data_IF_165745536115
#
_entry.id   IF_165745536115
#
_cell.length_a   1.000
_cell.length_b   1.000
_cell.length_c   1.000
_cell.angle_alpha   90.00
_cell.angle_beta   90.00
_cell.angle_gamma   90.00
#
_symmetry.space_group_name_H-M   'P 1'
#
loop_
_entity.id
_entity.type
_entity.pdbx_description
1 polymer ?
#
# COMPACT_ATOMS: atom_id res chain seq x y z
N UNK A 1 -12.11 -34.17 11.93
CA UNK A 1 -10.77 -32.81 12.37
C UNK A 1 -9.18 -33.60 12.15
N UNK A 2 -8.77 -33.37 11.00
CA UNK A 2 -7.31 -33.50 10.95
C UNK A 2 -6.60 -33.03 11.16
N UNK A 3 -5.26 -33.13 12.34
CA UNK A 3 -4.20 -32.72 12.51
C UNK A 3 -3.03 -32.50 11.22
N UNK A 4 -3.07 -31.98 10.90
CA UNK A 4 -1.49 -32.57 10.01
C UNK A 4 -0.44 -32.26 10.72
N UNK A 5 0.46 -33.10 10.13
CA UNK A 5 1.98 -33.77 10.97
C UNK A 5 2.93 -32.35 10.98
N UNK A 6 3.51 -31.81 11.85
CA UNK A 6 4.57 -30.83 12.16
C UNK A 6 5.61 -30.85 10.40
N UNK A 7 5.81 -32.43 9.85
CA UNK A 7 6.73 -32.60 9.02
C UNK A 7 6.06 -32.65 7.71
N UNK A 8 4.87 -32.01 7.18
CA UNK A 8 4.45 -32.03 6.01
C UNK A 8 5.07 -30.90 5.22
N UNK A 9 6.26 -31.36 4.00
CA UNK A 9 6.67 -30.24 3.49
C UNK A 9 5.50 -29.54 2.61
N UNK A 10 4.53 -29.78 2.24
CA UNK A 10 3.13 -29.16 1.53
C UNK A 10 2.80 -27.92 2.64
N UNK A 11 2.89 -28.46 3.73
CA UNK A 11 2.61 -27.27 4.99
C UNK A 11 3.34 -26.32 4.88
N UNK A 12 4.94 -26.79 5.07
CA UNK A 12 5.90 -25.56 5.32
C UNK A 12 5.48 -25.13 3.66
N UNK A 13 5.96 -25.70 2.69
CA UNK A 13 5.66 -24.88 1.06
C UNK A 13 4.48 -23.64 1.31
N UNK A 14 3.43 -24.48 1.88
CA UNK A 14 2.04 -23.31 1.72
C UNK A 14 2.38 -22.56 2.77
N UNK A 15 3.24 -22.36 3.95
CA UNK A 15 3.41 -21.54 5.23
C UNK A 15 4.31 -20.81 4.50
N UNK A 16 5.44 -20.82 3.75
CA UNK A 16 6.44 -20.07 3.49
C UNK A 16 5.65 -19.26 1.99
N UNK A 17 4.81 -19.84 1.10
CA UNK A 17 4.44 -19.09 0.21
C UNK A 17 3.64 -18.36 0.99
N UNK A 18 2.35 -18.46 1.88
CA UNK A 18 1.54 -17.63 2.57
C UNK A 18 2.43 -16.62 3.30
N UNK A 19 3.12 -16.35 3.85
CA UNK A 19 4.06 -15.50 4.54
C UNK A 19 4.88 -14.80 3.57
N UNK A 20 4.93 -15.09 2.44
CA UNK A 20 5.71 -14.39 1.53
C UNK A 20 4.78 -13.46 0.83
N UNK A 21 3.78 -14.09 0.43
CA UNK A 21 2.42 -13.39 0.04
C UNK A 21 1.91 -11.98 0.68
N UNK A 22 1.69 -12.82 2.03
CA UNK A 22 1.43 -11.66 3.33
C UNK A 22 2.38 -10.65 3.26
N UNK A 23 3.85 -10.92 3.11
CA UNK A 23 4.44 -9.98 3.04
C UNK A 23 4.70 -8.96 2.05
N UNK A 24 4.60 -9.20 0.97
CA UNK A 24 4.40 -8.54 -0.53
C UNK A 24 2.92 -7.95 -0.72
N UNK A 25 1.92 -8.56 0.10
CA UNK A 25 0.38 -7.56 -0.22
C UNK A 25 0.51 -6.48 1.46
N UNK A 26 0.14 -5.42 0.27
CA UNK A 26 0.52 -4.21 0.79
C UNK A 26 -1.26 -3.75 0.24
N UNK A 27 -2.22 -3.49 1.46
CA UNK A 27 -3.39 -2.57 1.86
C UNK A 27 -3.31 -1.09 1.12
N UNK A 28 -4.12 -0.95 0.37
CA UNK A 28 -4.41 0.67 0.07
C UNK A 28 -5.40 1.70 0.07
N UNK A 29 -5.45 2.52 1.36
CA UNK A 29 -6.32 3.69 1.44
C UNK A 29 -6.62 4.59 0.95
N UNK A 30 -7.90 4.83 0.83
CA UNK A 30 -7.95 6.64 -0.32
C UNK A 30 -9.89 6.57 0.71
N UNK A 31 -9.70 7.68 1.03
CA UNK A 31 -10.86 8.38 1.56
C UNK A 31 -12.21 8.21 1.34
N UNK A 32 -13.60 7.77 1.83
CA UNK A 32 -14.64 8.06 0.37
C UNK A 32 -14.53 6.63 -0.23
N UNK A 33 -13.40 6.13 -0.43
CA UNK A 33 -12.88 4.83 -1.37
C UNK A 33 -13.41 3.43 -0.50
N UNK A 34 -13.77 2.50 -1.38
CA UNK A 34 -12.91 0.65 -1.00
C UNK A 34 -11.66 0.52 -1.01
N UNK A 35 -11.15 0.00 0.27
CA UNK A 35 -9.48 -0.14 0.21
C UNK A 35 -9.25 -1.19 -0.68
N UNK A 36 -8.42 -1.00 -1.20
CA UNK A 36 -7.41 -2.59 -2.02
C UNK A 36 -6.59 -3.20 -1.62
N UNK A 37 -6.47 -4.33 -2.14
CA UNK A 37 -5.50 -5.35 -1.82
C UNK A 37 -4.48 -4.97 -3.08
N UNK A 38 -3.14 -4.87 -2.98
CA UNK A 38 -1.73 -4.93 -4.17
C UNK A 38 -0.82 -5.65 -3.54
N UNK A 39 0.02 -6.56 -4.59
CA UNK A 39 0.92 -6.77 -4.56
C UNK A 39 2.05 -5.94 -5.13
N UNK A 40 3.00 -5.49 -3.95
CA UNK A 40 3.71 -4.66 -3.88
C UNK A 40 5.36 -4.99 -4.28
N UNK A 41 5.52 -6.54 -4.20
CA UNK A 41 7.05 -6.97 -5.16
C UNK A 41 6.40 -6.78 -6.62
N UNK A 42 5.10 -6.90 -7.17
CA UNK A 42 4.54 -6.47 -8.92
C UNK A 42 5.15 -5.20 -9.18
N UNK A 43 5.74 -4.32 -8.84
CA UNK A 43 6.32 -3.18 -9.36
C UNK A 43 7.67 -3.23 -9.14
N UNK A 44 8.23 -2.13 -10.06
CA UNK A 44 9.79 -2.58 -10.38
C UNK A 44 10.48 -1.19 -9.42
N UNK A 45 9.34 -0.11 -9.76
CA UNK A 45 9.55 1.60 -8.89
C UNK A 45 8.39 2.36 -8.48
N UNK A 46 8.48 3.54 -7.58
CA UNK A 46 7.66 4.42 -7.62
C UNK A 46 6.65 4.84 -8.62
N UNK A 47 7.75 5.11 -9.72
CA UNK A 47 6.95 5.48 -11.37
C UNK A 47 5.38 4.26 -11.39
N UNK A 48 5.92 2.81 -11.49
CA UNK A 48 5.00 2.10 -11.64
C UNK A 48 3.68 2.01 -10.84
N UNK A 49 4.27 2.11 -9.64
CA UNK A 49 3.16 2.36 -8.08
C UNK A 49 2.23 3.04 -8.48
N UNK A 50 2.64 4.42 -8.66
CA UNK A 50 2.21 5.82 -8.83
C UNK A 50 1.29 5.79 -10.20
N UNK A 51 1.43 5.16 -11.55
CA UNK A 51 0.48 4.72 -12.49
C UNK A 51 -0.43 3.86 -11.77
N UNK A 52 -0.36 3.07 -10.96
CA UNK A 52 -0.87 2.02 -11.30
C UNK A 52 -2.18 2.22 -10.07
N UNK A 53 -1.58 2.92 -8.54
CA UNK A 53 -2.64 3.96 -8.11
C UNK A 53 -3.50 4.97 -8.42
N UNK A 54 -3.14 5.68 -9.31
CA UNK A 54 -4.08 6.59 -10.14
C UNK A 54 -4.59 6.13 -11.13
N UNK A 55 -4.80 5.08 -11.57
CA UNK A 55 -5.75 3.86 -12.75
C UNK A 55 -6.65 3.26 -11.53
N UNK A 56 -5.97 2.91 -10.37
CA UNK A 56 -6.56 1.87 -9.61
C UNK A 56 -7.74 3.00 -8.60
N UNK A 57 -8.11 3.88 -8.60
CA UNK A 57 -8.56 5.09 -7.85
C UNK A 57 -9.67 5.81 -8.55
N UNK A 58 -9.20 5.78 -10.33
CA UNK A 58 -9.87 6.72 -11.36
C UNK A 58 -9.39 8.80 -10.87
N UNK A 59 -7.83 8.00 -10.74
CA UNK A 59 -7.25 9.40 -10.77
C UNK A 59 -6.63 10.18 -11.82
N UNK A 60 -6.88 9.30 -12.86
CA UNK A 60 -6.35 9.67 -14.22
C UNK A 60 -7.51 10.43 -14.71
N UNK A 61 -7.38 11.85 -15.63
CA UNK A 61 -8.19 12.46 -16.26
C UNK A 61 -8.93 13.44 -15.07
N UNK A 62 -8.97 14.12 -13.97
CA UNK A 62 -9.29 15.29 -13.89
C UNK A 62 -8.87 15.92 -14.24
N UNK A 63 -9.62 17.61 -14.89
CA UNK A 63 -8.79 18.08 -16.05
C UNK A 63 -7.84 18.94 -15.90
N UNK A 64 -6.98 19.16 -14.62
CA UNK A 64 -5.94 19.45 -14.26
C UNK A 64 -4.65 18.69 -14.29
N UNK A 65 -4.78 17.49 -16.25
CA UNK A 65 -3.83 17.05 -16.19
C UNK A 65 -2.67 16.94 -16.60
N UNK A 66 -1.51 17.88 -15.77
CA UNK A 66 -0.01 17.96 -15.99
C UNK A 66 0.35 17.93 -14.22
N UNK A 67 -0.93 18.29 -13.62
CA UNK A 67 -0.07 18.92 -12.10
C UNK A 67 -1.16 17.86 -11.27
N UNK A 68 -2.23 16.80 -11.42
CA UNK A 68 -3.21 16.32 -10.74
C UNK A 68 -2.43 14.97 -9.88
N UNK A 69 -1.15 14.29 -9.96
CA UNK A 69 -0.16 13.16 -9.69
C UNK A 69 0.35 14.45 -8.80
N UNK A 70 0.74 15.73 -9.11
CA UNK A 70 1.21 16.82 -7.88
C UNK A 70 0.66 17.47 -7.08
N UNK A 71 -1.22 16.61 -7.00
CA UNK A 71 -1.87 17.26 -5.85
C UNK A 71 -2.03 15.95 -5.02
N UNK A 72 -1.91 15.02 -5.43
CA UNK A 72 -2.12 13.72 -4.68
C UNK A 72 -1.14 13.66 -3.78
N UNK A 73 -0.95 13.00 -2.41
CA UNK A 73 0.20 12.73 -1.65
C UNK A 73 -0.22 11.36 -1.09
N UNK A 74 0.93 10.60 -1.10
CA UNK A 74 0.95 9.67 -1.36
C UNK A 74 2.18 9.32 0.44
N UNK A 75 1.38 8.87 1.33
CA UNK A 75 1.77 8.16 3.31
C UNK A 75 1.77 6.74 3.19
N UNK A 76 2.82 5.99 3.35
CA UNK A 76 2.78 3.98 4.14
C UNK A 76 2.81 4.18 5.24
N UNK A 77 2.43 3.58 5.94
CA UNK A 77 2.43 3.20 7.37
C UNK A 77 3.40 2.08 7.45
N UNK A 78 3.96 1.97 8.09
CA UNK A 78 5.20 0.94 8.23
C UNK A 78 4.82 0.03 9.40
N UNK A 79 6.02 -0.94 9.55
CA UNK A 79 5.37 -1.97 10.78
C UNK A 79 5.44 -1.33 12.61
N UNK A 80 6.17 -0.40 12.40
CA UNK A 80 6.13 0.39 13.81
C UNK A 80 4.79 1.42 14.00
N UNK A 81 3.79 1.54 12.96
CA UNK A 81 2.60 2.44 13.22
C UNK A 81 2.93 3.82 12.37
N UNK A 82 4.40 4.21 12.55
CA UNK A 82 4.43 5.46 11.80
C UNK A 82 4.40 5.43 10.24
N UNK A 83 3.45 7.09 9.97
CA UNK A 83 3.04 7.24 8.88
C UNK A 83 4.32 8.51 8.10
N UNK A 84 4.62 7.97 7.07
CA UNK A 84 5.95 8.00 6.40
C UNK A 84 5.69 8.87 4.93
N UNK A 85 6.08 9.34 4.01
CA UNK A 85 6.12 9.94 2.93
C UNK A 85 6.72 8.85 1.56
N UNK A 86 5.49 8.12 0.81
CA UNK A 86 6.11 7.38 -0.60
C UNK A 86 7.16 7.94 -1.28
N UNK A 87 7.95 7.58 -1.22
CA UNK A 87 9.16 8.05 -1.98
C UNK A 87 10.66 9.12 -1.33
N UNK A 88 10.86 8.81 0.12
CA UNK A 88 12.56 9.17 0.74
C UNK A 88 13.61 8.49 0.71
N UNK A 89 12.54 7.05 1.14
CA UNK A 89 13.27 5.67 1.29
C UNK A 89 14.02 5.21 -0.45
N UNK A 90 15.02 4.42 -0.67
CA UNK A 90 15.09 3.64 -1.85
C UNK A 90 13.97 2.52 -1.85
N UNK A 91 13.52 1.99 -3.46
CA UNK A 91 12.59 1.52 -3.89
C UNK A 91 12.59 0.04 -3.09
N UNK A 92 13.80 -0.62 -2.78
CA UNK A 92 14.42 -1.55 -2.30
C UNK A 92 13.67 -1.86 -0.77
N UNK A 93 13.69 -0.79 -0.06
CA UNK A 93 13.61 -0.95 1.36
C UNK A 93 12.29 -0.51 1.73
N UNK A 94 11.80 0.12 0.81
CA UNK A 94 10.42 0.81 0.73
C UNK A 94 9.19 -0.47 0.85
N UNK A 95 9.68 -1.08 -0.14
CA UNK A 95 8.91 -2.55 -0.16
C UNK A 95 8.82 -3.32 0.97
N UNK A 96 10.21 -3.30 1.08
CA UNK A 96 10.73 -4.57 2.51
C UNK A 96 9.87 -3.77 4.25
N UNK A 97 9.16 -2.21 3.97
CA UNK A 97 9.05 -2.23 5.37
C UNK A 97 7.35 -1.60 5.28
N UNK A 98 6.50 -1.55 4.01
CA UNK A 98 5.64 -0.61 3.50
C UNK A 98 4.41 -2.03 3.90
N UNK A 99 3.70 -1.27 5.24
CA UNK A 99 2.71 -2.33 5.42
C UNK A 99 0.98 -1.72 4.60
N UNK A 100 1.17 -0.96 4.53
CA UNK A 100 -0.18 0.08 4.21
C UNK A 100 0.48 1.04 3.20
N UNK A 101 -0.54 1.78 2.45
CA UNK A 101 -0.39 2.94 1.60
C UNK A 101 -1.89 4.04 1.44
N UNK A 102 -1.64 5.11 2.24
CA UNK A 102 -2.78 5.94 2.60
C UNK A 102 -2.77 6.76 0.60
N UNK A 103 -3.62 6.95 0.31
CA UNK A 103 -3.63 8.35 -0.22
C UNK A 103 -4.64 9.20 0.01
N UNK A 104 -3.81 10.67 -0.02
CA UNK A 104 -4.62 12.01 0.54
C UNK A 104 -5.13 13.13 -0.70
N UNK A 105 -5.95 13.29 -0.75
CA UNK A 105 -6.68 14.59 -1.47
C UNK A 105 -5.22 15.93 -1.08
N UNK A 106 -5.61 16.99 -1.94
CA UNK A 106 -4.62 18.04 -0.89
C UNK A 106 -5.33 18.59 -0.09
N UNK A 107 -6.88 18.91 0.22
CA UNK A 107 -7.68 19.07 1.55
C UNK A 107 -7.03 18.16 2.78
N UNK A 108 -6.55 17.24 2.56
CA UNK A 108 -6.18 16.04 3.50
C UNK A 108 -4.85 16.49 3.43
N UNK A 109 -3.94 16.43 3.23
CA UNK A 109 -2.58 17.27 3.24
C UNK A 109 -2.64 18.25 4.05
N UNK A 110 -3.51 19.30 3.98
CA UNK A 110 -3.34 20.85 4.68
C UNK A 110 -4.26 20.25 6.34
N UNK A 111 -5.07 19.35 6.73
CA UNK A 111 -4.86 18.88 7.68
C UNK A 111 -4.77 17.07 7.93
N UNK A 112 -3.46 16.82 8.21
CA UNK A 112 -3.19 15.60 8.44
C UNK A 112 -3.57 15.01 10.17
N UNK A 113 -4.71 15.04 10.04
CA UNK A 113 -5.77 14.40 11.10
C UNK A 113 -5.10 13.27 10.55
N UNK A 114 -4.48 12.38 11.60
CA UNK A 114 -4.04 10.86 11.62
C UNK A 114 -5.16 9.91 10.90
N UNK A 115 -5.08 9.37 9.64
CA UNK A 115 -5.68 8.80 9.27
C UNK A 115 -6.71 7.73 9.98
N UNK A 116 -6.29 7.22 11.62
CA UNK A 116 -6.53 6.45 12.39
C UNK A 116 -8.00 6.81 13.68
N UNK A 117 -8.15 8.48 12.76
CA UNK A 117 -8.91 9.26 13.97
C UNK A 117 -10.57 8.62 13.56
N UNK A 118 -10.87 8.29 12.14
CA UNK A 118 -12.37 8.39 12.13
C UNK A 118 -12.75 7.36 10.94
N UNK A 119 -12.28 5.59 11.69
CA UNK A 119 -13.06 4.75 11.71
C UNK A 119 -13.84 4.11 12.71
N UNK A 120 -14.22 5.13 13.41
CA UNK A 120 -15.07 4.36 14.49
C UNK A 120 -16.99 4.76 14.11
#
# INVERSE_FOLDING_TARGET
MIFAQPNDSTVFFLNIVAWVLCYYVCQVHKRGAISRSIDIGSFSGYGELNQALAHMFGMEGQPEDRQSIGRWKFIYQDYEGDFLFVGDDPWEEFVIIVKSIWILSPQEVLQPMFPGGDLT
#
